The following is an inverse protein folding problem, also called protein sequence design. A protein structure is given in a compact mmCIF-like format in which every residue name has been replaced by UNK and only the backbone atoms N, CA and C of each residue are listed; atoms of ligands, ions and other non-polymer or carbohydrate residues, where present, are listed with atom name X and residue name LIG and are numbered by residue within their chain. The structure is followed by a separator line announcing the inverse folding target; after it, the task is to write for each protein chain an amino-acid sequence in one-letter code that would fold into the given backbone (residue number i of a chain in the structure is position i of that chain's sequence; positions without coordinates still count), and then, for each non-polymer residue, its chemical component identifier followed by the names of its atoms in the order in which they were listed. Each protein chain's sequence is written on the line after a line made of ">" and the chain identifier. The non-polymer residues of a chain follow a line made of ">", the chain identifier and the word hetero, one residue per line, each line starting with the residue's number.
data_IF_561419372768
#
_entry.id   IF_561419372768
#
_cell.length_a   1.000
_cell.length_b   1.000
_cell.length_c   1.000
_cell.angle_alpha   90.00
_cell.angle_beta   90.00
_cell.angle_gamma   90.00
#
_symmetry.space_group_name_H-M   'P 1'
#
loop_
_entity.id
_entity.type
_entity.pdbx_description
1 polymer ?
#
# COMPACT_ATOMS: atom_id res chain seq x y z
N UNK A 1 13.03 21.19 -3.83
CA UNK A 1 13.62 19.69 -3.94
C UNK A 1 12.90 19.18 -4.96
N UNK A 2 13.24 18.47 -5.94
CA UNK A 2 12.40 17.78 -7.09
C UNK A 2 12.22 16.17 -6.45
N UNK A 3 11.02 16.43 -6.67
CA UNK A 3 10.12 15.43 -6.22
C UNK A 3 10.38 14.13 -6.70
N UNK A 4 10.79 13.86 -8.02
CA UNK A 4 11.31 12.97 -8.75
C UNK A 4 12.80 12.41 -7.90
N UNK A 5 13.56 13.04 -7.51
CA UNK A 5 14.56 12.85 -6.59
C UNK A 5 14.36 12.44 -5.34
N UNK A 6 13.23 12.46 -4.25
CA UNK A 6 12.65 12.28 -3.60
C UNK A 6 12.52 11.15 -3.02
N UNK A 7 11.81 10.46 -4.51
CA UNK A 7 10.87 9.35 -4.93
C UNK A 7 12.06 7.92 -4.85
N UNK A 8 12.93 8.71 -5.81
CA UNK A 8 14.18 7.72 -6.20
C UNK A 8 15.11 7.54 -4.83
N UNK A 9 14.94 8.54 -4.02
CA UNK A 9 16.11 8.35 -2.75
C UNK A 9 15.43 7.58 -1.39
N UNK A 10 13.83 7.83 -1.83
CA UNK A 10 12.95 7.28 -0.98
C UNK A 10 12.96 5.28 -1.18
N UNK A 11 12.96 5.33 -2.37
CA UNK A 11 12.91 4.01 -3.03
C UNK A 11 13.84 3.12 -2.90
N UNK A 12 14.95 3.41 -3.31
CA UNK A 12 16.63 3.20 -2.65
C UNK A 12 16.78 2.69 -1.25
N UNK A 13 16.34 3.19 -0.65
CA UNK A 13 16.09 3.50 0.94
C UNK A 13 15.42 2.03 1.39
N UNK A 14 14.50 2.08 0.98
CA UNK A 14 13.36 0.95 1.18
C UNK A 14 13.95 -0.36 0.29
N UNK A 15 14.44 -0.50 -0.77
CA UNK A 15 15.29 -1.57 -1.35
C UNK A 15 16.52 -2.23 -0.58
N UNK A 16 16.98 -0.97 -0.38
CA UNK A 16 18.46 -1.98 0.71
C UNK A 16 18.08 -2.10 1.86
N UNK A 17 16.78 -1.81 3.23
CA UNK A 17 16.40 -2.55 3.75
C UNK A 17 14.92 -3.69 3.28
N UNK A 18 16.51 -4.84 3.84
CA UNK A 18 15.68 -6.84 3.79
C UNK A 18 15.09 -7.24 2.11
N UNK A 19 15.87 -6.49 1.21
CA UNK A 19 15.34 -6.93 -0.15
C UNK A 19 14.42 -8.29 -0.33
N UNK A 20 14.99 -9.43 0.37
CA UNK A 20 14.32 -10.78 0.81
C UNK A 20 13.30 -10.86 0.79
N UNK A 21 12.86 -9.81 1.74
CA UNK A 21 11.30 -9.39 2.37
C UNK A 21 10.60 -8.79 1.51
N UNK A 22 11.17 -7.87 0.93
CA UNK A 22 10.44 -7.24 -0.28
C UNK A 22 9.99 -7.49 -1.34
N UNK A 23 11.22 -8.25 -1.53
CA UNK A 23 10.78 -9.65 -3.15
C UNK A 23 9.72 -10.29 -3.00
N UNK A 24 9.73 -11.08 -1.53
CA UNK A 24 8.79 -12.27 -1.31
C UNK A 24 7.60 -11.42 -1.11
N UNK A 25 7.05 -10.05 -0.39
CA UNK A 25 6.33 -9.59 -0.31
C UNK A 25 5.87 -8.78 -2.12
N UNK A 26 6.21 -8.71 -2.85
CA UNK A 26 6.23 -8.68 -4.00
C UNK A 26 5.57 -9.62 -4.63
N UNK A 27 6.32 -10.77 -4.83
CA UNK A 27 5.73 -12.38 -5.39
C UNK A 27 4.89 -12.68 -4.85
N UNK A 28 4.48 -12.75 -3.56
CA UNK A 28 3.27 -13.30 -3.34
C UNK A 28 2.06 -11.59 -3.73
N UNK A 29 2.50 -10.57 -4.18
CA UNK A 29 0.90 -9.81 -4.63
C UNK A 29 0.96 -10.07 -6.25
N UNK A 30 2.08 -10.73 -7.12
CA UNK A 30 1.85 -10.80 -8.14
C UNK A 30 0.78 -12.10 -8.12
N UNK A 31 1.66 -13.17 -7.41
CA UNK A 31 0.83 -14.61 -6.96
C UNK A 31 -0.39 -14.12 -7.25
N UNK A 32 -0.96 -13.24 -5.79
CA UNK A 32 -2.61 -13.02 -5.43
C UNK A 32 -3.30 -12.54 -6.71
N UNK A 33 -2.62 -11.51 -7.66
CA UNK A 33 -3.50 -11.02 -8.88
C UNK A 33 -3.41 -12.06 -9.62
N UNK A 34 -2.77 -13.00 -10.17
CA UNK A 34 -3.21 -13.79 -10.77
C UNK A 34 -4.05 -14.62 -10.20
N UNK A 35 -4.24 -15.23 -8.86
CA UNK A 35 -5.08 -16.30 -8.21
C UNK A 35 -6.65 -15.69 -8.51
N UNK A 36 -6.69 -14.12 -8.20
CA UNK A 36 -7.72 -13.53 -7.99
C UNK A 36 -8.46 -13.90 -8.98
N UNK A 37 -7.97 -12.90 -10.22
CA UNK A 37 -8.42 -13.13 -11.46
C UNK A 37 -8.59 -14.41 -11.60
N UNK A 38 -7.67 -15.30 -12.15
CA UNK A 38 -7.96 -17.11 -11.96
C UNK A 38 -9.33 -17.37 -11.86
N UNK A 39 -9.81 -16.94 -10.47
CA UNK A 39 -10.89 -17.02 -9.40
C UNK A 39 -11.86 -16.95 -10.24
N UNK A 40 -11.99 -15.72 -10.29
CA UNK A 40 -13.11 -14.81 -11.24
C UNK A 40 -13.23 -15.56 -12.70
N UNK A 41 -12.48 -15.64 -13.28
CA UNK A 41 -12.44 -16.61 -15.12
C UNK A 41 -13.00 -18.07 -14.78
N UNK A 42 -12.59 -18.63 -13.79
CA UNK A 42 -12.96 -20.03 -13.71
C UNK A 42 -14.25 -20.09 -13.04
N UNK A 43 -15.26 -19.16 -13.07
CA UNK A 43 -16.35 -19.31 -12.82
C UNK A 43 -17.08 -19.53 -14.22
N UNK A 44 -16.54 -18.59 -15.88
CA UNK A 44 -16.73 -18.91 -16.59
C UNK A 44 -17.60 -20.00 -17.39
N UNK A 45 -16.43 -21.15 -17.28
CA UNK A 45 -16.67 -22.54 -17.55
C UNK A 45 -17.21 -22.89 -16.66
N UNK A 46 -17.63 -22.73 -15.47
CA UNK A 46 -18.63 -23.60 -14.66
C UNK A 46 -20.55 -23.08 -14.63
N UNK A 47 -20.70 -22.13 -14.93
CA UNK A 47 -21.50 -21.86 -15.57
C UNK A 47 -22.13 -22.34 -17.08
N UNK A 48 -20.99 -22.58 -17.53
CA UNK A 48 -21.49 -22.90 -19.10
C UNK A 48 -21.56 -24.26 -19.49
N UNK A 49 -21.00 -25.20 -18.13
CA UNK A 49 -21.28 -26.42 -18.00
C UNK A 49 -22.53 -26.81 -17.26
N UNK A 50 -22.89 -25.56 -16.55
CA UNK A 50 -24.34 -25.91 -15.95
C UNK A 50 -25.30 -25.78 -17.09
N UNK A 51 -24.91 -24.72 -17.76
CA UNK A 51 -26.12 -24.04 -19.11
C UNK A 51 -26.10 -25.01 -20.45
N UNK A 52 -26.41 -26.56 -20.32
CA UNK A 52 -26.17 -27.52 -21.36
C UNK A 52 -26.97 -27.34 -22.14
N UNK A 53 -27.66 -26.40 -22.35
CA UNK A 53 -29.00 -25.92 -23.16
C UNK A 53 -29.33 -25.20 -24.17
N UNK A 54 -27.70 -23.73 -23.92
CA UNK A 54 -27.48 -22.53 -24.88
C UNK A 54 -26.83 -22.67 -25.51
N UNK A 55 -26.47 -22.96 -26.71
CA UNK A 55 -25.26 -23.01 -27.99
C UNK A 55 -24.26 -21.70 -28.36
N UNK A 56 -23.70 -21.56 -27.70
CA UNK A 56 -22.74 -20.32 -28.05
C UNK A 56 -21.40 -20.60 -28.00
N UNK A 57 -20.21 -21.05 -28.89
CA UNK A 57 -19.33 -21.69 -28.14
C UNK A 57 -18.35 -20.44 -28.13
N UNK A 58 -17.98 -20.13 -26.29
CA UNK A 58 -16.85 -18.93 -26.13
C UNK A 58 -15.59 -19.07 -26.87
N UNK A 59 -15.36 -19.50 -28.08
CA UNK A 59 -14.41 -20.28 -28.89
C UNK A 59 -12.93 -19.91 -28.47
N UNK A 60 -12.53 -19.04 -27.42
CA UNK A 60 -11.09 -18.41 -26.84
C UNK A 60 -11.32 -19.19 -25.43
N UNK A 61 -11.74 -18.91 -24.70
CA UNK A 61 -11.72 -19.58 -23.26
C UNK A 61 -11.88 -20.59 -22.95
N UNK A 62 -12.63 -21.66 -23.87
CA UNK A 62 -13.34 -22.99 -23.77
C UNK A 62 -11.91 -23.99 -24.78
N UNK A 63 -11.34 -23.23 -25.33
CA UNK A 63 -9.95 -24.03 -25.56
C UNK A 63 -8.40 -23.69 -25.18
N UNK A 64 -8.97 -22.45 -24.25
CA UNK A 64 -7.71 -21.89 -23.24
C UNK A 64 -7.61 -22.97 -22.32
N UNK A 65 -8.70 -23.09 -21.11
CA UNK A 65 -8.90 -24.65 -20.11
C UNK A 65 -8.97 -25.80 -20.89
N UNK A 66 -9.22 -26.37 -22.03
CA UNK A 66 -9.31 -27.51 -22.49
C UNK A 66 -7.95 -27.80 -22.40
N UNK A 67 -6.78 -26.81 -23.38
CA UNK A 67 -5.64 -27.02 -23.13
C UNK A 67 -4.57 -27.07 -21.93
N UNK A 68 -5.74 -26.67 -21.17
CA UNK A 68 -4.70 -26.55 -19.76
C UNK A 68 -5.24 -27.73 -18.88
N UNK A 69 -6.62 -28.12 -19.41
CA UNK A 69 -6.86 -29.60 -18.82
C UNK A 69 -5.86 -30.83 -19.41
N UNK A 70 -5.59 -30.63 -20.51
CA UNK A 70 -4.88 -31.64 -20.78
C UNK A 70 -3.15 -31.77 -20.50
N UNK A 71 -3.07 -30.33 -20.80
CA UNK A 71 -1.39 -30.34 -19.53
C UNK A 71 -1.71 -30.98 -17.72
N UNK A 72 -2.81 -30.41 -17.68
CA UNK A 72 -2.91 -31.00 -16.36
C UNK A 72 -2.81 -32.41 -16.13
N UNK A 73 -3.62 -33.19 -17.41
CA UNK A 73 -3.75 -34.81 -17.21
C UNK A 73 -5.25 -34.65 -16.35
N UNK A 74 -5.85 -33.66 -16.27
CA UNK A 74 -7.13 -33.56 -15.61
C UNK A 74 -8.42 -33.69 -16.69
N UNK A 75 -9.21 -34.57 -16.36
CA UNK A 75 -10.47 -34.44 -16.89
C UNK A 75 -11.73 -33.23 -16.49
N UNK A 76 -11.77 -32.53 -17.88
CA UNK A 76 -13.09 -31.19 -17.65
C UNK A 76 -14.30 -31.91 -17.04
N UNK A 77 -14.53 -32.39 -15.25
CA UNK A 77 -15.46 -32.56 -15.21
C UNK A 77 -16.30 -31.28 -14.05
N UNK A 78 -17.60 -31.27 -13.44
CA UNK A 78 -17.39 -29.97 -12.91
C UNK A 78 -17.02 -30.47 -11.43
N UNK A 79 -16.76 -31.74 -11.17
CA UNK A 79 -16.33 -31.75 -9.55
C UNK A 79 -14.87 -31.38 -9.37
N UNK A 80 -14.13 -31.20 -10.71
CA UNK A 80 -12.55 -31.03 -10.90
C UNK A 80 -12.83 -29.54 -11.16
N UNK A 81 -13.49 -28.98 -11.69
CA UNK A 81 -13.36 -27.54 -12.09
C UNK A 81 -13.87 -27.02 -10.29
N UNK A 82 -14.71 -27.35 -9.19
CA UNK A 82 -15.03 -27.09 -7.49
C UNK A 82 -14.13 -27.46 -7.04
N UNK A 83 -13.52 -28.36 -7.11
CA UNK A 83 -12.54 -28.80 -6.07
C UNK A 83 -11.21 -27.85 -6.60
N UNK A 84 -11.26 -27.41 -7.81
CA UNK A 84 -10.01 -26.37 -7.90
C UNK A 84 -10.70 -24.77 -7.15
N UNK A 85 -11.59 -24.92 -7.67
CA UNK A 85 -11.98 -23.52 -7.49
C UNK A 85 -11.70 -23.50 -5.76
N UNK A 86 -12.57 -24.59 -4.90
CA UNK A 86 -12.57 -24.66 -3.76
C UNK A 86 -11.03 -24.15 -3.20
N UNK A 87 -9.88 -24.79 -3.57
CA UNK A 87 -8.91 -24.64 -3.29
C UNK A 87 -8.08 -23.27 -3.75
N UNK A 88 -8.39 -22.57 -4.53
CA UNK A 88 -8.04 -21.11 -4.72
C UNK A 88 -9.13 -20.64 -3.82
N UNK A 89 -10.01 -20.44 -3.59
CA UNK A 89 -11.24 -19.82 -2.64
C UNK A 89 -10.52 -20.06 -1.27
N UNK A 90 -9.84 -20.83 -0.64
CA UNK A 90 -9.23 -21.27 0.68
C UNK A 90 -7.42 -20.83 0.91
N UNK A 91 -6.94 -20.98 -0.46
CA UNK A 91 -5.67 -20.32 -1.05
C UNK A 91 -5.24 -18.90 -0.90
N UNK A 92 -6.06 -18.26 -1.54
CA UNK A 92 -6.24 -17.03 -1.96
C UNK A 92 -6.31 -16.28 -0.67
N UNK A 93 -7.16 -16.33 0.23
CA UNK A 93 -7.02 -15.67 1.79
C UNK A 93 -6.00 -15.86 2.75
N UNK A 94 -5.52 -17.29 2.79
CA UNK A 94 -4.48 -17.91 3.34
C UNK A 94 -3.00 -17.11 2.81
N UNK A 95 -2.78 -16.95 1.63
CA UNK A 95 -1.58 -16.47 0.75
C UNK A 95 -1.77 -14.50 1.33
N UNK A 96 -2.97 -13.97 1.64
CA UNK A 96 -3.37 -12.61 1.44
C UNK A 96 -3.12 -12.72 3.33
N UNK A 97 -3.28 -13.08 3.77
CA UNK A 97 -3.14 -13.22 5.35
C UNK A 97 -2.00 -13.19 5.79
N UNK A 98 -0.85 -14.01 5.28
CA UNK A 98 0.34 -14.01 5.48
C UNK A 98 0.97 -13.08 4.89
N UNK A 99 0.81 -12.59 3.73
CA UNK A 99 1.32 -11.09 3.09
C UNK A 99 1.01 -10.50 4.32
N UNK A 100 0.10 -10.14 4.74
CA UNK A 100 -0.54 -9.08 5.98
C UNK A 100 0.44 -8.93 7.34
N UNK A 101 1.18 -10.42 7.24
CA UNK A 101 1.75 -10.45 8.72
C UNK A 101 3.27 -10.05 7.95
N UNK A 102 3.60 -10.38 6.76
CA UNK A 102 4.84 -10.04 6.41
C UNK A 102 5.05 -8.39 6.02
N UNK A 103 3.78 -7.86 5.57
CA UNK A 103 3.68 -6.38 5.21
C UNK A 103 3.83 -5.38 6.45
N UNK A 104 3.03 -5.91 8.07
CA UNK A 104 3.65 -5.43 9.10
C UNK A 104 4.42 -5.63 10.02
N UNK A 105 5.28 -7.63 9.50
CA UNK A 105 6.75 -7.23 10.48
C UNK A 105 7.64 -6.14 9.36
N UNK A 106 7.93 -6.22 8.15
CA UNK A 106 8.65 -5.31 7.72
C UNK A 106 8.66 -3.48 7.74
N UNK A 107 7.13 -3.31 7.78
CA UNK A 107 6.70 -1.81 8.33
C UNK A 107 7.85 -1.82 10.04
N UNK A 108 7.27 -2.35 10.93
CA UNK A 108 7.70 -1.94 12.08
C UNK A 108 9.40 -2.14 12.48
N UNK A 109 9.99 -3.45 11.29
CA UNK A 109 11.61 -3.23 11.18
C UNK A 109 12.38 -2.06 10.79
N UNK A 110 11.18 -1.40 9.35
CA UNK A 110 11.65 -0.14 8.47
C UNK A 110 11.92 0.99 9.69
N UNK A 111 10.86 1.13 10.31
CA UNK A 111 10.52 2.42 11.10
C UNK A 111 11.37 2.26 12.56
N UNK A 112 11.86 0.89 13.10
CA UNK A 112 12.68 0.93 13.96
C UNK A 112 14.14 1.12 13.64
N UNK A 113 14.49 0.42 12.32
CA UNK A 113 16.08 0.70 11.69
C UNK A 113 15.88 2.22 11.20
N UNK A 114 14.94 2.92 11.22
CA UNK A 114 15.57 4.39 10.33
C UNK A 114 15.39 5.62 12.44
N UNK A 115 14.83 5.04 13.08
CA UNK A 115 14.02 5.55 14.68
C UNK A 115 15.86 5.42 15.10
N UNK A 116 16.68 4.22 14.86
CA UNK A 116 18.23 3.64 15.17
C UNK A 116 18.96 4.24 14.84
N UNK A 117 19.04 4.58 13.26
CA UNK A 117 20.24 4.92 12.82
C UNK A 117 20.17 6.90 13.04
N UNK A 118 19.00 7.34 13.03
CA UNK A 118 18.75 9.04 13.47
C UNK A 118 19.22 9.41 14.84
N UNK A 119 18.57 8.54 16.02
CA UNK A 119 18.69 8.25 17.91
C UNK A 119 20.95 8.35 17.15
N UNK A 120 21.25 7.63 16.90
CA UNK A 120 22.92 7.11 16.89
C UNK A 120 23.17 8.45 16.58
N UNK A 121 22.90 8.99 14.96
CA UNK A 121 23.33 10.19 14.62
C UNK A 121 22.90 11.65 15.58
N UNK A 122 21.80 11.78 16.15
CA UNK A 122 21.68 12.84 17.27
C UNK A 122 22.73 12.79 18.09
N UNK A 123 22.85 11.34 19.12
CA UNK A 123 24.00 11.57 19.89
C UNK A 123 25.28 11.85 19.21
N UNK A 124 25.76 11.30 18.21
CA UNK A 124 26.90 11.82 17.58
C UNK A 124 26.84 13.29 17.07
N UNK A 125 26.05 13.90 17.39
CA UNK A 125 26.02 15.39 16.83
C UNK A 125 26.95 16.32 17.52
N UNK A 126 27.34 17.36 17.18
CA UNK A 126 28.47 18.32 17.80
C UNK A 126 27.10 19.25 18.47
N UNK A 127 27.78 19.64 19.63
CA UNK A 127 26.98 19.96 20.82
C UNK A 127 26.90 21.81 20.48
N UNK A 128 27.30 22.02 19.38
CA UNK A 128 27.19 23.56 18.81
C UNK A 128 25.65 23.60 17.71
N UNK A 129 25.71 22.13 17.47
CA UNK A 129 24.30 22.03 16.39
C UNK A 129 23.25 22.15 17.26
N UNK A 130 23.44 21.23 18.45
CA UNK A 130 22.31 20.51 20.04
C UNK A 130 21.70 21.56 20.20
N UNK A 131 22.66 23.03 20.74
CA UNK A 131 22.21 24.10 21.61
C UNK A 131 21.98 24.98 20.35
N UNK A 132 22.04 25.13 19.50
CA UNK A 132 21.17 25.92 18.39
C UNK A 132 19.89 25.90 17.86
N UNK A 133 19.70 24.67 18.27
CA UNK A 133 18.27 23.81 18.60
C UNK A 133 17.07 23.78 19.46
N UNK A 134 15.98 24.10 19.82
CA UNK A 134 15.41 23.55 21.00
C UNK A 134 14.82 21.98 21.31
N UNK A 135 15.21 21.86 22.40
CA UNK A 135 15.34 20.41 22.92
C UNK A 135 13.99 20.03 22.20
N UNK A 136 12.79 20.55 22.84
CA UNK A 136 11.58 20.29 22.10
C UNK A 136 11.15 19.76 20.79
N UNK A 137 11.99 20.65 19.93
CA UNK A 137 11.93 20.41 18.69
C UNK A 137 12.76 19.22 18.22
N UNK A 138 13.65 18.78 19.40
CA UNK A 138 14.48 17.61 18.70
C UNK A 138 13.65 16.25 19.27
N UNK A 139 12.92 16.86 20.16
CA UNK A 139 11.62 15.03 21.10
C UNK A 139 11.01 15.74 19.97
N UNK A 140 10.16 16.18 19.12
CA UNK A 140 9.71 16.34 18.50
C UNK A 140 9.34 15.90 16.99
N UNK A 141 10.67 15.66 16.79
CA UNK A 141 11.73 15.06 15.30
C UNK A 141 11.52 13.27 15.43
N UNK A 142 11.84 13.29 16.54
CA UNK A 142 12.69 11.73 17.07
C UNK A 142 11.08 11.00 17.05
N UNK A 143 10.22 11.21 18.03
CA UNK A 143 9.28 11.02 18.54
C UNK A 143 8.02 11.04 17.76
N UNK A 144 7.78 11.80 16.91
CA UNK A 144 6.41 12.27 15.74
C UNK A 144 6.87 12.36 14.09
N UNK A 145 8.08 12.96 14.02
CA UNK A 145 8.16 13.26 12.27
C UNK A 145 8.78 12.17 11.83
N UNK A 146 10.01 11.21 12.52
CA UNK A 146 10.71 9.79 11.70
C UNK A 146 9.65 8.70 11.93
N UNK A 147 8.41 8.18 12.68
CA UNK A 147 7.77 7.38 12.69
C UNK A 147 6.93 8.00 11.88
N UNK A 148 6.17 9.15 11.46
CA UNK A 148 5.23 9.40 10.08
C UNK A 148 6.17 9.47 9.00
N UNK A 149 7.26 10.15 9.14
CA UNK A 149 7.70 9.59 7.64
C UNK A 149 8.13 8.23 7.11
N UNK A 150 8.36 7.29 8.52
CA UNK A 150 8.62 5.77 7.73
C UNK A 150 7.33 4.65 7.18
N UNK A 151 5.93 5.34 8.21
CA UNK A 151 5.03 5.51 7.91
C UNK A 151 4.27 6.32 6.52
N UNK A 152 4.40 7.03 5.75
CA UNK A 152 4.78 7.70 4.57
C UNK A 152 5.24 7.25 3.47
N UNK A 153 6.04 6.19 3.90
CA UNK A 153 7.31 5.12 2.87
C UNK A 153 6.37 4.07 2.75
N UNK A 154 5.65 3.38 4.09
CA UNK A 154 5.15 2.29 3.72
C UNK A 154 3.77 2.53 2.84
N UNK A 155 3.24 3.49 3.00
CA UNK A 155 2.03 4.26 2.22
C UNK A 155 2.48 4.04 0.76
N UNK A 156 3.51 4.60 0.52
CA UNK A 156 4.00 4.28 -0.66
C UNK A 156 4.23 3.26 -1.61
N UNK A 157 5.03 2.16 -0.56
CA UNK A 157 4.93 0.87 -0.82
C UNK A 157 3.90 0.52 -1.07
N UNK A 158 2.86 0.61 -0.35
CA UNK A 158 1.49 0.04 -0.40
C UNK A 158 0.74 0.45 -1.87
N UNK A 159 1.11 1.68 -2.14
CA UNK A 159 -0.10 2.28 -3.60
C UNK A 159 0.97 1.35 -4.36
N UNK A 160 2.21 1.18 -4.92
CA UNK A 160 2.97 0.53 -6.10
C UNK A 160 2.56 -0.69 -5.74
N UNK A 161 2.28 -1.62 -4.98
CA UNK A 161 1.48 -2.93 -4.57
C UNK A 161 0.03 -2.80 -5.02
N UNK A 162 -0.54 -2.05 -4.66
CA UNK A 162 -2.14 -1.90 -5.19
C UNK A 162 -2.39 -1.42 -6.81
N UNK A 163 -1.03 -0.86 -7.50
CA UNK A 163 -1.00 -0.31 -8.66
C UNK A 163 -1.05 -1.95 -9.53
N UNK A 164 -0.35 -2.83 -8.66
CA UNK A 164 0.58 -4.11 -9.57
C UNK A 164 -1.18 -4.78 -9.51
N UNK A 165 -1.80 -4.50 -8.52
CA UNK A 165 -2.98 -5.37 -8.53
C UNK A 165 -3.90 -4.69 -9.59
N UNK A 166 -3.93 -3.72 -9.68
CA UNK A 166 -4.89 -2.71 -10.17
C UNK A 166 -4.75 -3.46 -11.72
N UNK A 167 -3.61 -3.24 -12.53
CA UNK A 167 -2.71 -3.72 -13.53
C UNK A 167 -3.00 -4.92 -13.87
N UNK A 168 -3.29 -5.80 -12.87
CA UNK A 168 -3.24 -7.63 -12.65
C UNK A 168 -4.79 -7.74 -13.68
N UNK A 169 -5.61 -6.88 -12.97
CA UNK A 169 -7.19 -6.77 -12.71
C UNK A 169 -7.49 -6.32 -14.65
N UNK A 170 -6.94 -5.30 -14.43
CA UNK A 170 -7.22 -4.91 -16.04
C UNK A 170 -6.54 -5.94 -17.38
N UNK A 171 -5.63 -6.43 -17.13
CA UNK A 171 -5.44 -7.68 -18.07
C UNK A 171 -6.02 -8.83 -17.70
N UNK A 172 -6.77 -9.31 -16.73
CA UNK A 172 -7.79 -10.21 -16.60
C UNK A 172 -8.95 -9.94 -17.50
N UNK A 173 -9.13 -8.63 -16.89
CA UNK A 173 -10.64 -8.30 -17.43
C UNK A 173 -10.68 -7.91 -19.35
N UNK A 174 -9.26 -7.70 -19.95
CA UNK A 174 -8.78 -7.33 -21.29
C UNK A 174 -8.78 -8.76 -21.89
N UNK A 175 -8.50 -9.67 -21.00
CA UNK A 175 -8.41 -11.32 -21.61
C UNK A 175 -10.17 -11.62 -21.71
N UNK A 176 -11.01 -10.93 -20.82
CA UNK A 176 -12.15 -11.51 -21.18
C UNK A 176 -13.10 -11.23 -22.06
N UNK A 177 -12.96 -9.37 -21.89
CA UNK A 177 -13.89 -8.61 -23.12
C UNK A 177 -12.89 -7.21 -22.96
N UNK A 178 -12.20 -6.82 -23.98
CA UNK A 178 -11.43 -5.79 -24.36
C UNK A 178 -12.05 -4.67 -24.13
N UNK A 179 -13.19 -4.69 -24.98
CA UNK A 179 -13.99 -3.80 -25.59
C UNK A 179 -14.89 -2.86 -24.18
N UNK A 180 -15.62 -3.98 -23.28
CA UNK A 180 -16.19 -3.61 -21.84
C UNK A 180 -15.10 -2.89 -20.51
N UNK A 181 -14.04 -3.55 -21.01
CA UNK A 181 -12.61 -2.84 -19.62
C UNK A 181 -12.45 -1.80 -20.36
N UNK A 182 -12.57 -1.27 -21.59
CA UNK A 182 -12.06 0.34 -22.25
C UNK A 182 -13.06 1.15 -21.59
N UNK A 183 -14.67 0.53 -21.49
CA UNK A 183 -15.63 1.63 -20.97
C UNK A 183 -15.40 1.74 -19.42
N UNK A 184 -15.28 0.94 -19.14
CA UNK A 184 -14.94 0.67 -17.40
C UNK A 184 -13.60 1.72 -17.25
N UNK A 185 -12.82 1.43 -17.28
CA UNK A 185 -11.17 2.27 -17.43
C UNK A 185 -11.31 3.63 -17.98
N UNK A 186 -12.46 3.87 -18.69
CA UNK A 186 -12.64 5.57 -19.47
C UNK A 186 -13.35 5.76 -18.15
N UNK A 187 -14.60 5.41 -17.52
CA UNK A 187 -15.27 5.90 -16.32
C UNK A 187 -14.92 5.72 -15.40
N UNK A 188 -13.79 5.32 -14.76
CA UNK A 188 -12.78 5.30 -13.56
C UNK A 188 -11.24 6.14 -14.00
N UNK A 189 -11.46 6.51 -15.22
CA UNK A 189 -10.41 7.69 -15.32
C UNK A 189 -11.31 9.15 -15.24
N UNK A 190 -12.43 8.54 -15.85
CA UNK A 190 -13.35 10.34 -15.38
C UNK A 190 -13.23 10.45 -14.31
N UNK A 191 -13.86 9.43 -13.30
CA UNK A 191 -13.63 9.59 -11.13
C UNK A 191 -12.71 9.62 -10.98
N UNK A 192 -11.43 8.96 -11.40
CA UNK A 192 -10.10 9.88 -11.19
C UNK A 192 -9.93 11.37 -11.01
N UNK A 193 -10.29 11.86 -12.38
CA UNK A 193 -10.23 13.14 -12.22
C UNK A 193 -11.28 14.00 -11.36
N UNK A 194 -12.24 13.09 -11.61
CA UNK A 194 -12.94 14.81 -10.25
C UNK A 194 -12.84 14.45 -8.76
N UNK A 195 -12.19 13.24 -8.57
CA UNK A 195 -11.57 13.15 -7.33
C UNK A 195 -10.34 13.56 -6.60
N UNK A 196 -9.56 13.99 -7.82
CA UNK A 196 -8.17 14.26 -7.73
C UNK A 196 -8.75 15.53 -7.37
N UNK A 197 -9.44 16.46 -7.55
CA UNK A 197 -10.03 17.91 -7.20
C UNK A 197 -10.25 17.74 -5.52
N UNK A 198 -10.81 16.92 -4.89
CA UNK A 198 -10.71 16.74 -3.47
C UNK A 198 -9.62 16.06 -3.01
N UNK A 199 -9.00 15.17 -3.48
CA UNK A 199 -7.72 14.78 -2.91
C UNK A 199 -6.62 16.19 -2.57
N UNK A 200 -6.73 17.20 -3.70
CA UNK A 200 -5.64 18.31 -3.89
C UNK A 200 -6.13 19.53 -2.49
N UNK A 201 -7.56 19.64 -2.38
CA UNK A 201 -8.62 20.11 -1.47
C UNK A 201 -8.26 19.34 0.22
N UNK A 202 -7.82 18.29 0.36
CA UNK A 202 -7.92 17.92 1.43
C UNK A 202 -6.16 17.45 1.80
N UNK A 203 -5.10 18.20 0.87
CA UNK A 203 -3.63 18.58 1.19
C UNK A 203 -3.48 19.72 1.59
N UNK A 204 -4.49 20.46 0.82
CA UNK A 204 -4.44 22.24 1.48
C UNK A 204 -4.71 22.20 2.64
N UNK A 205 -5.90 21.47 3.28
CA UNK A 205 -6.79 21.17 4.25
C UNK A 205 -5.64 20.84 5.49
N UNK A 206 -5.10 20.15 5.19
CA UNK A 206 -4.01 18.87 5.76
C UNK A 206 -2.45 20.28 5.77
N UNK A 207 -2.13 20.57 4.85
CA UNK A 207 -1.09 22.21 5.34
C UNK A 207 -1.40 22.95 6.38
N UNK A 208 -2.69 23.66 6.59
CA UNK A 208 -2.83 24.59 7.11
C UNK A 208 -3.56 24.07 8.73
N UNK A 209 -3.76 22.69 8.66
CA UNK A 209 -4.12 21.79 10.29
C UNK A 209 -2.69 21.72 10.80
N UNK A 210 -1.71 21.30 10.49
CA UNK A 210 -0.02 21.10 10.63
C UNK A 210 0.24 22.54 11.24
N UNK A 211 0.49 23.78 10.64
CA UNK A 211 0.56 25.30 10.63
C UNK A 211 0.02 25.47 11.95
N UNK A 212 -1.38 25.37 12.09
CA UNK A 212 -2.08 25.60 13.52
C UNK A 212 -1.97 24.72 14.66
N UNK A 213 -1.61 23.56 14.85
CA UNK A 213 -1.13 22.59 15.48
C UNK A 213 0.05 23.41 16.34
N UNK A 214 1.10 23.82 15.05
CA UNK A 214 2.19 23.92 15.31
C UNK A 214 1.99 25.38 16.57
N UNK A 215 1.40 26.42 15.83
CA UNK A 215 0.94 27.74 16.52
C UNK A 215 0.28 27.57 18.16
N UNK A 216 -0.44 26.72 18.36
CA UNK A 216 -0.85 26.02 19.19
C UNK A 216 0.01 25.26 20.15
N UNK A 217 0.95 24.48 19.89
CA UNK A 217 2.28 24.04 20.73
C UNK A 217 2.89 24.71 21.06
N UNK A 218 3.12 26.46 20.65
CA UNK A 218 4.18 27.55 20.98
C UNK A 218 3.39 27.89 21.78
N UNK A 219 2.25 28.20 22.08
CA UNK A 219 1.35 29.21 23.20
C UNK A 219 1.13 28.54 23.98
N UNK A 220 1.06 27.33 24.11
CA UNK A 220 1.12 26.31 25.55
C UNK A 220 2.74 26.23 26.06
N UNK A 221 3.65 26.65 25.41
CA UNK A 221 4.86 26.60 26.03
C UNK A 221 5.50 27.97 26.67
N UNK A 222 5.11 28.59 25.64
CA UNK A 222 4.74 30.49 25.91
C UNK A 222 3.81 30.70 27.28
N UNK A 223 2.50 30.37 27.33
CA UNK A 223 1.91 30.17 28.54
C UNK A 223 2.63 29.68 29.97
N UNK A 224 3.08 28.78 29.79
CA UNK A 224 4.16 27.65 31.09
C UNK A 224 5.21 28.58 31.39
N UNK A 225 5.94 28.95 30.33
CA UNK A 225 6.93 30.17 30.84
C UNK A 225 5.86 31.61 31.98
N UNK A 226 4.98 31.86 31.15
CA UNK A 226 3.98 32.69 31.88
C UNK A 226 3.55 32.45 33.10
N UNK A 227 3.30 30.94 33.52
CA UNK A 227 2.70 30.68 34.52
C UNK A 227 3.74 30.39 35.88
N UNK A 228 5.04 30.33 34.84
CA UNK A 228 6.31 30.19 36.08
C UNK A 228 6.79 31.16 36.60
N UNK A 229 6.71 32.39 35.32
CA UNK A 229 7.13 34.03 36.21
C UNK A 229 6.09 34.45 37.09
N UNK A 230 5.05 34.17 37.45
CA UNK A 230 3.90 34.65 37.74
C UNK A 230 4.16 34.14 39.26
N UNK A 231 4.08 32.69 39.63
CA UNK A 231 4.36 31.85 40.51
C UNK A 231 5.60 32.12 41.37
N UNK A 232 6.44 32.62 40.67
CA UNK A 232 7.97 32.96 41.05
C UNK A 232 7.76 34.42 41.90
N UNK A 233 7.43 35.42 41.30
CA UNK A 233 6.72 36.47 41.69
C UNK A 233 5.66 36.50 43.04
N UNK A 234 4.81 35.63 42.61
CA UNK A 234 4.10 35.64 43.76
C UNK A 234 4.57 34.72 45.04
N UNK A 235 5.47 34.26 45.18
CA UNK A 235 6.37 34.06 46.39
C UNK A 235 7.07 35.37 47.00
N UNK A 236 7.38 35.94 46.92
CA UNK A 236 7.86 37.32 47.12
C UNK A 236 6.69 37.55 48.37
#
# INVERSE_FOLDING_TARGET
>A
MNLIRFISKTFHLLLEHQPGKLALIFAITLVNGINSGFSIVLLIPLLQLLDVGSGEPSDGLALFFRNLSEKAGLELNIGTILLVYLVLLTVTPLLQYWKSLLDAGYQRSFIYTIRRRLFRKIILADWSLLNRKSKTNLLQVLTHEVPNLAGYFYIYLRMLMSLIMVCAYIAWAIILSAKFTFIIVGVGILLFIFLRRYIFRAFHLGEGFIDSYRQLLKYIDDFWQTVKIAKVHSSE
#
